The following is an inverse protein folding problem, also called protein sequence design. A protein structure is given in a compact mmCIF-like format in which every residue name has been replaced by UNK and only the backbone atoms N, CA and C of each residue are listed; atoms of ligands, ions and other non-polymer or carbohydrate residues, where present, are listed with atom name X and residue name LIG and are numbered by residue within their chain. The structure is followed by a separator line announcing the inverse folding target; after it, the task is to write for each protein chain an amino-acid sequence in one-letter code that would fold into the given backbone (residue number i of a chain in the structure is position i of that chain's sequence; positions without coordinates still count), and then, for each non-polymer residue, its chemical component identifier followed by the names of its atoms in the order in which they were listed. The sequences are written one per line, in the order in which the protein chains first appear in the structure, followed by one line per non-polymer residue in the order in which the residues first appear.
data_IF_706015288069
#
_entry.id   IF_706015288069
#
_cell.length_a   1.000
_cell.length_b   1.000
_cell.length_c   1.000
_cell.angle_alpha   90.00
_cell.angle_beta   90.00
_cell.angle_gamma   90.00
#
_symmetry.space_group_name_H-M   'P 1'
#
loop_
_entity.id
_entity.type
_entity.pdbx_description
1 polymer ?
#
# COMPACT_ATOMS: atom_id res chain seq x y z
N UNK A 1 2.14 -14.62 13.68
CA UNK A 1 2.75 -15.00 12.56
C UNK A 1 1.54 -15.28 11.54
N UNK A 2 1.97 -14.84 10.14
CA UNK A 2 0.34 -14.74 9.04
C UNK A 2 0.48 -16.08 8.55
N UNK A 3 1.74 -16.71 8.32
CA UNK A 3 1.68 -18.20 7.65
C UNK A 3 2.27 -17.96 6.43
N UNK A 4 2.41 -16.67 6.05
CA UNK A 4 2.86 -16.51 4.38
C UNK A 4 4.04 -16.52 3.84
N UNK A 5 4.80 -16.33 4.82
CA UNK A 5 6.55 -16.88 4.56
C UNK A 5 7.20 -17.80 5.74
N UNK A 6 7.80 -18.79 5.05
CA UNK A 6 8.96 -19.44 5.81
C UNK A 6 9.67 -18.36 6.49
N UNK A 7 10.38 -19.40 7.76
CA UNK A 7 10.67 -18.31 9.03
C UNK A 7 12.03 -17.81 8.59
N UNK A 8 12.73 -17.26 7.37
CA UNK A 8 13.84 -17.35 6.71
C UNK A 8 13.74 -15.83 6.80
N UNK A 9 15.16 -15.42 6.56
CA UNK A 9 15.19 -13.66 6.78
C UNK A 9 15.83 -13.18 5.42
N UNK A 10 15.33 -13.92 4.35
CA UNK A 10 15.77 -13.33 2.63
C UNK A 10 14.83 -12.07 2.64
N UNK A 11 13.97 -11.97 3.06
CA UNK A 11 13.10 -10.47 2.77
C UNK A 11 13.63 -9.85 3.49
N UNK A 12 14.33 -9.20 4.67
CA UNK A 12 15.13 -8.73 5.75
C UNK A 12 16.21 -8.63 4.71
N UNK A 13 16.91 -9.16 4.35
CA UNK A 13 18.22 -8.79 3.71
C UNK A 13 17.95 -8.39 2.02
N UNK A 14 17.15 -8.47 1.52
CA UNK A 14 16.17 -8.08 -0.46
C UNK A 14 16.00 -6.55 0.26
N UNK A 15 15.37 -6.29 0.84
CA UNK A 15 15.09 -5.00 1.86
C UNK A 15 16.15 -3.70 1.82
N UNK A 16 17.39 -4.62 2.79
CA UNK A 16 18.23 -3.66 3.33
C UNK A 16 19.17 -3.51 1.55
N UNK A 17 19.26 -4.42 0.93
CA UNK A 17 19.87 -4.53 -0.82
C UNK A 17 19.17 -3.49 -1.19
N UNK A 18 17.71 -3.42 -1.04
CA UNK A 18 17.45 -2.57 -2.02
C UNK A 18 16.96 -1.16 -1.15
N UNK A 19 17.10 -0.77 -0.42
CA UNK A 19 17.50 0.68 0.51
C UNK A 19 18.96 0.98 0.03
N UNK A 20 19.94 0.07 -0.26
CA UNK A 20 21.27 0.38 -0.28
C UNK A 20 21.73 1.29 -1.49
N UNK A 21 20.76 0.69 -2.63
CA UNK A 21 20.84 1.15 -4.05
C UNK A 21 19.70 2.58 -4.35
N UNK A 22 18.52 2.37 -3.70
CA UNK A 22 17.69 3.19 -3.72
C UNK A 22 17.90 4.65 -2.44
N UNK A 23 18.62 5.06 -2.01
CA UNK A 23 19.28 5.55 -0.89
C UNK A 23 18.68 7.18 -1.38
N UNK A 24 18.45 7.61 -2.56
CA UNK A 24 17.65 8.34 -2.89
C UNK A 24 16.41 8.94 -2.24
N UNK A 25 15.16 7.73 -1.81
CA UNK A 25 13.80 7.46 -1.48
C UNK A 25 13.90 8.26 -0.03
N UNK A 26 14.98 8.52 0.78
CA UNK A 26 14.99 8.94 2.42
C UNK A 26 15.23 10.70 2.43
N UNK A 27 15.16 10.80 0.75
CA UNK A 27 15.15 12.66 0.66
C UNK A 27 13.49 12.57 1.06
N UNK A 28 13.06 11.96 0.90
CA UNK A 28 11.45 12.31 0.68
C UNK A 28 10.86 11.91 1.97
N UNK A 29 10.40 12.45 2.99
CA UNK A 29 9.57 12.19 4.12
C UNK A 29 8.52 11.52 4.31
N UNK A 30 7.16 12.42 3.33
CA UNK A 30 6.00 12.51 2.83
C UNK A 30 6.18 10.70 2.63
N UNK A 31 6.88 10.30 1.39
CA UNK A 31 6.56 8.92 0.72
C UNK A 31 7.31 8.17 0.85
N UNK A 32 7.77 8.11 2.58
CA UNK A 32 8.69 7.35 3.60
C UNK A 32 7.40 6.62 4.36
N UNK A 33 6.59 8.01 4.69
CA UNK A 33 5.35 7.96 6.40
C UNK A 33 4.33 7.14 5.29
N UNK A 34 4.28 7.79 4.41
CA UNK A 34 2.78 6.97 3.23
C UNK A 34 3.08 5.89 3.08
N UNK A 35 4.45 5.08 2.63
CA UNK A 35 4.56 3.82 2.64
C UNK A 35 4.72 2.76 3.86
N UNK A 36 4.92 3.47 4.72
CA UNK A 36 4.85 2.81 6.25
C UNK A 36 3.55 2.36 6.62
N UNK A 37 2.70 3.45 6.52
CA UNK A 37 0.99 3.83 6.26
C UNK A 37 0.67 2.41 5.44
N UNK A 38 1.10 1.83 4.72
CA UNK A 38 0.21 1.74 3.39
C UNK A 38 0.53 0.28 3.85
N UNK A 39 1.69 -0.18 4.29
CA UNK A 39 2.19 -1.54 5.34
C UNK A 39 1.61 -1.88 5.89
N UNK A 40 0.98 -0.89 7.12
CA UNK A 40 0.30 -1.31 8.36
C UNK A 40 -1.43 -1.36 7.44
N UNK A 41 -1.63 -0.30 6.90
CA UNK A 41 -3.33 -1.37 6.18
C UNK A 41 -2.87 -2.23 5.30
N UNK A 42 -2.01 -3.08 4.98
CA UNK A 42 -2.03 -4.35 4.29
C UNK A 42 -2.09 -5.29 5.22
N UNK A 43 -0.80 -5.27 6.05
CA UNK A 43 -0.69 -5.86 7.15
C UNK A 43 -2.41 -6.66 7.92
N UNK A 44 -3.16 -5.11 8.18
CA UNK A 44 -4.82 -5.46 8.52
C UNK A 44 -5.55 -6.33 7.41
N UNK A 45 -5.52 -5.85 6.03
CA UNK A 45 -5.87 -6.87 5.04
C UNK A 45 -5.69 -8.18 5.23
N UNK A 46 -4.02 -8.87 5.36
CA UNK A 46 -3.90 -10.10 5.19
C UNK A 46 -4.56 -10.52 6.46
N UNK A 47 -4.62 -10.17 7.66
CA UNK A 47 -5.17 -10.65 8.69
C UNK A 47 -6.50 -10.94 8.38
N UNK A 48 -7.17 -10.18 7.95
CA UNK A 48 -8.74 -10.85 7.56
C UNK A 48 -9.16 -12.16 7.34
N UNK A 49 -8.27 -13.48 6.95
CA UNK A 49 -8.28 -14.63 6.90
C UNK A 49 -8.64 -15.31 7.83
N UNK A 50 -8.75 -14.77 9.34
CA UNK A 50 -9.21 -15.10 10.17
C UNK A 50 -10.61 -15.38 10.93
N UNK A 51 -11.33 -14.01 9.52
CA UNK A 51 -12.44 -13.59 10.14
C UNK A 51 -12.78 -13.38 11.90
N UNK A 52 -11.94 -13.11 12.45
CA UNK A 52 -12.33 -12.83 13.48
C UNK A 52 -11.72 -10.95 13.67
N UNK A 53 -12.97 -9.92 13.79
CA UNK A 53 -13.17 -8.69 14.48
C UNK A 53 -12.87 -8.07 13.01
N UNK A 54 -14.11 -8.51 11.91
CA UNK A 54 -13.33 -8.10 10.26
C UNK A 54 -13.71 -7.12 9.99
N UNK A 55 -14.62 -6.36 11.28
CA UNK A 55 -15.02 -4.99 10.77
C UNK A 55 -14.36 -4.00 11.40
N UNK A 56 -13.33 -4.27 12.18
CA UNK A 56 -12.23 -3.53 13.02
C UNK A 56 -11.14 -3.58 11.94
N UNK A 57 -10.80 -4.62 11.59
CA UNK A 57 -9.58 -4.86 10.40
C UNK A 57 -9.24 -4.33 9.56
N UNK A 58 -11.06 -3.79 8.87
CA UNK A 58 -11.42 -2.98 7.78
C UNK A 58 -11.07 -1.83 7.98
N UNK A 59 -11.89 -0.96 9.27
CA UNK A 59 -11.48 0.44 9.28
C UNK A 59 -10.32 0.55 9.64
N UNK A 60 -9.56 -0.39 10.29
CA UNK A 60 -8.47 0.16 10.19
C UNK A 60 -7.47 0.06 9.47
N UNK A 61 -7.78 -0.79 8.26
CA UNK A 61 -6.92 -0.64 6.86
C UNK A 61 -7.30 0.74 6.10
N UNK A 62 -8.64 1.04 5.87
CA UNK A 62 -8.71 2.00 5.55
C UNK A 62 -8.70 3.34 5.91
N UNK A 63 -8.59 3.50 7.46
CA UNK A 63 -8.02 4.63 7.90
C UNK A 63 -6.82 4.69 7.56
N UNK A 64 -5.49 3.91 7.79
CA UNK A 64 -4.02 3.86 7.00
C UNK A 64 -4.31 4.29 5.88
N UNK A 65 -4.99 4.03 4.74
CA UNK A 65 -4.41 4.41 3.51
C UNK A 65 -5.37 5.64 3.43
N UNK A 66 -6.13 6.32 3.78
CA UNK A 66 -6.49 7.76 4.13
C UNK A 66 -5.60 8.43 4.83
N UNK A 67 -5.09 8.51 6.10
CA UNK A 67 -4.05 8.66 6.61
C UNK A 67 -2.97 9.44 5.82
N UNK A 68 -2.41 7.73 4.94
CA UNK A 68 -1.20 7.78 3.82
C UNK A 68 -1.52 8.97 2.63
N UNK A 69 -2.83 8.84 2.05
CA UNK A 69 -3.04 9.75 1.30
C UNK A 69 -2.94 11.41 1.38
N UNK A 70 -3.12 11.63 2.88
CA UNK A 70 -2.75 12.66 3.56
C UNK A 70 -1.22 13.11 2.94
N UNK A 71 0.04 11.95 3.40
CA UNK A 71 1.20 12.26 3.03
C UNK A 71 1.72 12.46 1.89
N UNK A 72 0.99 11.10 0.89
CA UNK A 72 0.88 11.17 -0.42
C UNK A 72 -0.19 10.44 -1.49
N UNK A 73 -0.78 12.09 -1.81
CA UNK A 73 -2.18 12.08 -2.30
C UNK A 73 -2.32 10.71 -3.36
N UNK A 74 -1.48 10.30 -4.27
CA UNK A 74 -2.14 9.26 -5.13
C UNK A 74 -1.83 7.63 -4.46
N UNK A 75 -1.46 7.52 -3.18
CA UNK A 75 -1.74 6.38 -1.99
C UNK A 75 -3.76 5.96 -1.98
N UNK A 76 -4.35 7.16 -2.18
CA UNK A 76 -5.64 7.53 -2.19
C UNK A 76 -6.08 5.60 -2.92
N UNK A 77 -5.91 5.59 -3.98
CA UNK A 77 -6.05 4.13 -4.96
C UNK A 77 -5.81 2.93 -3.94
N UNK A 78 -5.08 2.89 -3.01
CA UNK A 78 -4.94 1.60 -2.40
C UNK A 78 -6.32 1.38 -1.69
N UNK A 79 -6.84 2.04 -1.56
CA UNK A 79 -8.85 1.82 -0.90
C UNK A 79 -9.72 1.03 -1.85
N UNK A 80 -9.30 0.68 -3.40
CA UNK A 80 -9.24 -0.61 -4.30
C UNK A 80 -9.23 -1.56 -3.82
N UNK A 81 -7.73 -1.73 -3.33
CA UNK A 81 -7.09 -3.18 -2.03
C UNK A 81 -7.77 -3.71 -0.96
N UNK A 82 -8.80 -2.59 -0.18
CA UNK A 82 -9.64 -2.59 0.76
C UNK A 82 -10.89 -3.31 0.22
N UNK A 83 -11.26 -2.85 -1.03
CA UNK A 83 -12.93 -3.59 -1.62
C UNK A 83 -12.62 -4.97 -2.09
N UNK A 84 -11.74 -5.15 -2.81
CA UNK A 84 -10.96 -5.81 -3.46
C UNK A 84 -10.51 -7.63 -1.99
N UNK A 85 -9.85 -6.54 -0.96
CA UNK A 85 -10.07 -7.87 0.32
C UNK A 85 -11.11 -8.26 1.05
N UNK A 86 -12.14 -6.80 0.51
CA UNK A 86 -13.50 -7.53 1.22
C UNK A 86 -14.48 -8.49 0.70
N UNK A 87 -14.19 -8.70 -1.28
CA UNK A 87 -14.27 -9.02 -1.39
C UNK A 87 -14.12 -10.56 -1.57
N UNK A 88 -12.92 -10.95 -1.41
CA UNK A 88 -11.81 -12.02 -1.23
C UNK A 88 -12.55 -12.97 -0.17
N UNK A 89 -12.58 -12.28 1.15
CA UNK A 89 -12.83 -13.06 2.48
C UNK A 89 -14.08 -12.59 3.06
N UNK A 90 -14.71 -11.51 3.39
CA UNK A 90 -16.14 -11.19 3.52
C UNK A 90 -16.97 -10.52 3.06
N UNK A 91 -17.02 -11.17 1.96
CA UNK A 91 -18.06 -10.23 0.57
C UNK A 91 -19.63 -10.93 1.50
N UNK A 92 -20.13 -11.70 2.13
CA UNK A 92 -21.29 -11.91 2.37
C UNK A 92 -22.53 -11.45 3.13
N UNK A 93 -21.63 -10.36 3.70
CA UNK A 93 -21.73 -8.84 4.72
C UNK A 93 -21.71 -7.80 4.31
N UNK A 94 -22.96 -7.06 3.56
CA UNK A 94 -22.90 -6.00 3.19
C UNK A 94 -22.70 -4.64 4.01
N UNK A 95 -22.59 -4.93 5.65
CA UNK A 95 -22.46 -4.06 6.25
C UNK A 95 -20.73 -3.66 5.96
N UNK A 96 -19.87 -4.84 5.41
CA UNK A 96 -18.35 -4.55 5.11
C UNK A 96 -18.23 -3.70 4.71
N UNK A 97 -18.90 -2.97 3.43
CA UNK A 97 -18.93 -2.05 2.11
C UNK A 97 -18.82 -0.85 2.74
N UNK A 98 -20.05 -0.25 3.71
CA UNK A 98 -19.96 0.57 4.34
C UNK A 98 -18.73 1.34 5.49
N UNK A 99 -18.46 0.34 6.20
CA UNK A 99 -16.93 0.55 6.79
C UNK A 99 -16.04 1.53 6.40
N UNK A 100 -15.56 1.42 5.16
CA UNK A 100 -14.95 2.40 4.35
C UNK A 100 -15.12 3.52 4.53
N UNK A 101 -15.99 3.82 4.21
CA UNK A 101 -16.54 5.65 4.42
C UNK A 101 -16.72 6.08 5.44
N UNK A 102 -16.77 5.00 6.45
CA UNK A 102 -16.62 5.99 7.90
C UNK A 102 -15.21 5.86 8.19
N UNK A 103 -14.39 5.73 7.96
CA UNK A 103 -13.28 5.64 8.42
C UNK A 103 -12.70 7.35 7.28
N UNK A 104 -13.33 7.36 6.19
CA UNK A 104 -12.94 7.87 5.26
C UNK A 104 -13.79 9.16 5.73
N UNK A 105 -14.71 9.51 6.66
CA UNK A 105 -15.26 10.43 7.30
C UNK A 105 -14.64 10.80 8.50
N UNK A 106 -14.26 9.66 9.11
CA UNK A 106 -12.85 10.14 10.61
C UNK A 106 -11.54 10.66 9.83
N UNK A 107 -11.12 10.61 9.09
CA UNK A 107 -9.50 11.30 8.53
C UNK A 107 -10.05 12.14 7.97
N UNK A 108 -11.27 12.76 7.57
CA UNK A 108 -11.74 14.13 6.75
C UNK A 108 -11.86 15.09 8.13
N UNK A 109 -12.32 14.90 9.02
CA UNK A 109 -12.89 15.57 10.55
C UNK A 109 -11.11 15.56 11.09
N UNK A 110 -10.14 14.64 11.33
CA UNK A 110 -9.26 14.64 11.71
C UNK A 110 -8.55 15.91 11.06
N UNK A 111 -8.43 15.69 9.63
CA UNK A 111 -7.67 16.61 8.86
C UNK A 111 -8.41 17.97 8.93
N UNK A 112 -9.58 18.20 8.57
CA UNK A 112 -10.01 19.69 9.23
C UNK A 112 -9.70 20.22 10.72
N UNK A 113 -9.88 19.44 11.68
CA UNK A 113 -9.42 19.60 12.71
C UNK A 113 -7.60 19.89 12.92
N UNK A 114 -6.54 19.43 12.50
CA UNK A 114 -5.38 19.84 12.13
C UNK A 114 -5.43 20.85 11.41
N UNK A 115 -6.19 21.02 10.40
CA UNK A 115 -5.87 22.10 9.14
C UNK A 115 -6.15 23.53 10.06
N UNK A 116 -7.08 23.24 10.73
CA UNK A 116 -7.60 24.83 12.15
C UNK A 116 -6.81 24.89 12.90
N UNK A 117 -5.65 23.78 12.68
CA UNK A 117 -4.66 24.62 13.95
C UNK A 117 -3.55 24.57 13.32
N UNK A 118 -3.39 24.47 12.37
CA UNK A 118 -2.29 24.82 11.56
C UNK A 118 -2.19 26.43 10.67
N UNK A 119 -3.02 26.80 10.73
CA UNK A 119 -3.10 28.33 9.83
C UNK A 119 -3.82 27.93 8.18
N UNK A 120 -4.48 27.17 8.41
CA UNK A 120 -5.25 26.50 7.49
C UNK A 120 -4.24 26.62 6.18
N UNK A 121 -2.94 26.25 6.30
CA UNK A 121 -1.64 25.67 5.18
C UNK A 121 -1.96 24.44 4.68
N UNK A 122 -2.50 23.45 5.30
CA UNK A 122 -2.26 21.77 4.88
C UNK A 122 -3.22 21.96 3.78
N UNK A 123 -4.44 22.59 3.61
CA UNK A 123 -5.32 22.55 2.44
C UNK A 123 -4.90 22.75 1.10
N UNK A 124 -4.01 24.03 0.85
CA UNK A 124 -3.22 24.38 -0.07
C UNK A 124 -2.13 23.61 -0.47
N UNK A 125 -1.13 23.04 0.57
CA UNK A 125 0.06 22.20 0.12
C UNK A 125 -0.55 20.56 -0.18
N UNK A 126 -1.59 19.93 -0.04
CA UNK A 126 -2.44 18.91 -0.64
C UNK A 126 -3.07 18.93 -1.65
N UNK A 127 -3.36 19.94 -2.26
CA UNK A 127 -3.53 20.21 -3.96
C UNK A 127 -3.02 20.50 -4.56
N UNK A 128 -1.51 21.47 -4.04
CA UNK A 128 -0.24 21.62 -4.83
C UNK A 128 0.52 20.18 -5.17
N UNK A 129 -0.04 18.94 -4.57
CA UNK A 129 0.56 17.79 -4.49
C UNK A 129 -0.50 16.72 -5.43
N UNK A 130 -1.16 16.91 -6.33
CA UNK A 130 -2.11 16.37 -7.30
C UNK A 130 -1.71 16.23 -8.36
N UNK A 131 -0.45 17.23 -8.98
CA UNK A 131 -0.51 17.08 -10.02
C UNK A 131 0.20 15.93 -10.98
N UNK A 132 -0.58 15.53 -11.62
CA UNK A 132 -0.03 13.94 -12.37
C UNK A 132 2.01 14.20 -12.99
N UNK A 133 2.82 14.06 -12.87
CA UNK A 133 3.70 14.64 -13.77
C UNK A 133 4.25 13.12 -14.31
N UNK A 134 4.28 12.90 -15.92
CA UNK A 134 4.79 11.64 -16.14
C UNK A 134 6.35 12.13 -16.41
N UNK A 135 7.14 13.20 -15.50
CA UNK A 135 8.54 13.11 -15.80
C UNK A 135 9.81 12.26 -14.89
N UNK A 136 9.59 10.95 -16.02
CA UNK A 136 10.77 9.75 -15.49
C UNK A 136 11.95 10.35 -15.22
N UNK A 137 12.77 11.89 -15.08
CA UNK A 137 13.81 12.09 -14.45
C UNK A 137 14.32 11.99 -13.84
N UNK A 138 13.99 11.41 -13.05
CA UNK A 138 14.23 11.06 -11.19
C UNK A 138 15.87 10.12 -11.23
N UNK A 139 15.67 9.14 -11.77
CA UNK A 139 16.84 8.67 -12.44
C UNK A 139 18.26 9.00 -13.45
N UNK A 140 18.83 10.50 -12.60
CA UNK A 140 19.77 10.67 -13.61
C UNK A 140 21.13 10.05 -13.97
N UNK A 141 21.57 8.93 -12.72
CA UNK A 141 22.52 8.49 -12.62
C UNK A 141 22.29 7.08 -13.32
N UNK A 142 23.28 6.44 -14.39
CA UNK A 142 23.35 5.09 -14.96
C UNK A 142 22.92 4.09 -13.67
N UNK A 143 23.90 3.99 -12.92
CA UNK A 143 23.70 2.96 -11.67
C UNK A 143 22.54 3.14 -10.79
N UNK A 144 21.37 3.87 -10.71
CA UNK A 144 19.94 4.10 -10.45
C UNK A 144 19.21 3.27 -11.45
N UNK A 145 19.56 3.77 -12.72
CA UNK A 145 18.55 2.93 -13.48
C UNK A 145 19.06 1.77 -14.05
N UNK A 146 20.29 1.13 -13.88
CA UNK A 146 20.45 -0.38 -13.96
C UNK A 146 19.69 -1.16 -12.99
N UNK A 147 19.85 -0.13 -11.50
CA UNK A 147 19.10 -0.92 -10.01
C UNK A 147 17.81 -1.35 -10.46
N UNK A 148 17.36 0.08 -11.26
CA UNK A 148 15.72 -0.32 -11.46
C UNK A 148 15.18 -1.30 -12.14
N UNK A 149 16.32 -1.31 -13.51
CA UNK A 149 15.87 -2.41 -14.62
C UNK A 149 16.11 -3.77 -13.69
N UNK A 150 17.29 -3.72 -13.01
CA UNK A 150 17.37 -5.12 -12.64
C UNK A 150 16.35 -5.67 -11.06
N UNK A 151 15.74 -4.53 -10.19
CA UNK A 151 14.77 -4.76 -9.38
C UNK A 151 13.59 -5.04 -10.19
N UNK A 152 12.68 -4.15 -11.07
CA UNK A 152 11.85 -4.73 -11.73
C UNK A 152 11.41 -6.31 -12.33
N UNK A 153 12.73 -6.10 -12.80
CA UNK A 153 12.72 -7.43 -13.67
C UNK A 153 12.94 -8.89 -12.52
N UNK A 154 13.43 -8.83 -11.74
CA UNK A 154 13.43 -9.61 -10.48
C UNK A 154 12.03 -9.56 -9.98
N UNK A 155 11.30 -8.51 -9.52
CA UNK A 155 9.95 -8.05 -8.92
C UNK A 155 9.00 -8.99 -10.28
N UNK A 156 9.03 -8.81 -11.33
CA UNK A 156 8.49 -8.98 -12.12
C UNK A 156 8.27 -10.77 -12.54
N UNK A 157 9.56 -11.29 -12.31
CA UNK A 157 9.97 -12.46 -12.62
C UNK A 157 9.20 -13.15 -10.93
N UNK A 158 9.58 -12.66 -9.79
CA UNK A 158 8.59 -13.66 -8.82
C UNK A 158 7.08 -13.30 -8.84
N UNK A 159 6.43 -12.16 -9.13
CA UNK A 159 5.25 -11.63 -9.59
C UNK A 159 4.69 -12.74 -10.27
N UNK A 160 5.31 -13.42 -11.12
CA UNK A 160 4.38 -14.41 -12.54
C UNK A 160 4.82 -15.59 -11.79
N UNK A 161 5.70 -15.89 -10.64
CA UNK A 161 5.92 -17.60 -10.28
C UNK A 161 4.83 -17.34 -9.05
N UNK A 162 4.24 -16.40 -8.57
CA UNK A 162 3.48 -16.28 -7.62
C UNK A 162 2.30 -16.20 -7.90
N UNK A 163 2.21 -15.92 -8.87
CA UNK A 163 0.66 -15.95 -9.94
C UNK A 163 0.05 -17.56 -10.23
N UNK A 164 1.41 -18.32 -10.50
CA UNK A 164 1.09 -19.64 -11.32
C UNK A 164 1.36 -20.63 -9.31
N UNK A 165 1.56 -19.88 -8.40
CA UNK A 165 2.30 -20.65 -7.22
C UNK A 165 0.51 -20.51 -6.43
N UNK A 166 -0.32 -19.45 -6.30
CA UNK A 166 -1.29 -19.09 -6.04
C UNK A 166 -2.52 -20.53 -5.79
N UNK A 167 -2.93 -21.21 -6.97
CA UNK A 167 -3.79 -22.05 -7.01
C UNK A 167 -3.71 -23.50 -6.02
N UNK A 168 -2.14 -23.55 -6.14
CA UNK A 168 -0.98 -24.85 -4.62
C UNK A 168 -1.27 -24.23 -3.62
N UNK A 169 -1.84 -23.04 -3.15
CA UNK A 169 -1.89 -23.23 -1.62
C UNK A 169 -3.03 -23.37 -0.98
N UNK A 170 -2.99 -23.30 0.30
CA UNK A 170 -4.49 -23.88 1.36
C UNK A 170 -5.60 -22.84 0.38
N UNK A 171 -7.05 -23.47 0.77
CA UNK A 171 -7.55 -22.22 0.16
C UNK A 171 -7.85 -21.02 1.42
N UNK A 172 -7.66 -21.65 2.30
CA UNK A 172 -7.75 -20.69 3.67
C UNK A 172 -6.52 -19.36 2.94
N UNK A 173 -5.63 -19.89 2.39
CA UNK A 173 -4.43 -19.23 2.10
C UNK A 173 -4.75 -18.48 1.11
N UNK A 174 -5.44 -18.79 -0.20
CA UNK A 174 -5.27 -18.22 -1.49
C UNK A 174 -5.65 -16.44 -1.77
N UNK A 175 -7.04 -16.40 -0.61
CA UNK A 175 -7.46 -14.88 -0.67
C UNK A 175 -6.04 -13.92 0.02
N UNK A 176 -5.85 -14.23 1.09
CA UNK A 176 -4.08 -13.28 1.22
C UNK A 176 -3.18 -13.28 0.51
N UNK A 177 -2.91 -14.41 -0.16
CA UNK A 177 -2.18 -14.35 -1.50
C UNK A 177 -2.35 -13.40 -2.65
N UNK A 178 -3.67 -13.50 -3.05
CA UNK A 178 -4.36 -12.87 -4.24
C UNK A 178 -4.44 -10.97 -3.40
N UNK A 179 -4.50 -10.62 -2.09
CA UNK A 179 -4.40 -9.25 -1.58
C UNK A 179 -2.95 -8.93 -2.33
N UNK A 180 -2.14 -10.06 -1.63
CA UNK A 180 -0.88 -9.40 -1.88
C UNK A 180 -0.44 -9.13 -3.61
N UNK A 181 -0.72 -9.82 -4.33
CA UNK A 181 -0.51 -9.92 -5.61
C UNK A 181 -1.14 -8.74 -5.98
N UNK A 182 -2.72 -8.32 -5.91
CA UNK A 182 -3.62 -6.93 -6.21
C UNK A 182 -2.51 -5.63 -5.68
N UNK A 183 -1.98 -5.89 -4.12
CA UNK A 183 -1.27 -4.94 -3.58
C UNK A 183 0.11 -4.33 -4.45
N UNK A 184 0.95 -5.60 -5.07
CA UNK A 184 1.75 -5.40 -6.04
C UNK A 184 1.85 -4.47 -7.13
N UNK A 185 -0.02 -5.19 -7.84
CA UNK A 185 -0.18 -4.36 -8.84
C UNK A 185 -0.51 -2.67 -8.62
N UNK A 186 -1.09 -2.36 -7.77
CA UNK A 186 -1.68 -1.01 -7.09
C UNK A 186 -0.68 -0.42 -7.01
N UNK A 187 0.98 -0.68 -6.49
CA UNK A 187 1.99 -0.30 -5.69
C UNK A 187 2.55 0.33 -7.39
N UNK A 188 2.74 -0.81 -8.11
CA UNK A 188 3.32 -0.42 -9.52
C UNK A 188 2.48 0.67 -10.32
N UNK A 189 1.29 0.89 -10.13
CA UNK A 189 0.39 1.86 -10.78
C UNK A 189 0.76 3.31 -10.33
N UNK A 190 0.48 3.44 -8.51
CA UNK A 190 0.97 4.46 -8.10
C UNK A 190 2.21 4.98 -8.73
N UNK A 191 2.86 3.71 -8.60
CA UNK A 191 4.48 4.46 -8.76
C UNK A 191 4.33 4.97 -10.31
N UNK A 192 3.94 4.48 -11.05
CA UNK A 192 3.57 5.43 -12.50
C UNK A 192 2.73 6.17 -12.73
N UNK A 193 1.87 7.01 -11.78
CA UNK A 193 0.68 8.36 -11.89
C UNK A 193 1.75 9.26 -10.74
N UNK A 194 2.29 9.05 -10.33
CA UNK A 194 3.05 9.66 -8.62
C UNK A 194 4.26 10.70 -9.56
#
# INVERSE_FOLDING_TARGET
KNGLTKGNNYALFLFFVFLLFFSSIFQNKNIIISNFLLLLALRRLISLKSLLQTKEKIFDASFWIFLAALFHFWSIFYIVLVFIAIILHVSKDYRNWIIPFIALFAVTIIFFLANSVLDNSLLSTLLSKTYISFDFYYFESIYQRLALALFTSISLFFFVSHVFDVPNKALNMQSSHKTILFSFILGVGIYVLS
#
